data_IF_912526491729
#
_entry.id   IF_912526491729
#
_cell.length_a   1.000
_cell.length_b   1.000
_cell.length_c   1.000
_cell.angle_alpha   90.00
_cell.angle_beta   90.00
_cell.angle_gamma   90.00
#
_symmetry.space_group_name_H-M   'P 1'
#
loop_
_entity.id
_entity.type
_entity.pdbx_description
1 polymer ?
#
# COMPACT_ATOMS: atom_id res chain seq x y z
N UNK A 1 -8.97 -11.42 -3.88
CA UNK A 1 -9.35 -12.46 -2.68
C UNK A 1 -9.22 -12.58 -1.70
N UNK A 2 -9.71 -12.55 -0.62
CA UNK A 2 -9.39 -12.72 0.78
C UNK A 2 -9.49 -13.66 1.17
N UNK A 3 -8.36 -13.80 2.10
CA UNK A 3 -8.83 -15.52 3.05
C UNK A 3 -8.08 -14.92 4.48
N UNK A 4 -7.64 -15.88 6.11
CA UNK A 4 -7.48 -15.26 6.94
C UNK A 4 -6.05 -15.01 7.18
N UNK A 5 -5.18 -15.12 6.07
CA UNK A 5 -3.61 -14.78 5.66
C UNK A 5 -3.61 -14.23 4.77
N UNK A 6 -4.06 -13.88 3.64
CA UNK A 6 -3.62 -13.58 2.29
C UNK A 6 -4.46 -12.78 2.04
N UNK A 7 -4.57 -11.49 1.52
CA UNK A 7 -5.94 -10.05 0.86
C UNK A 7 -4.93 -9.80 -0.10
N UNK A 8 -5.31 -9.18 -1.20
CA UNK A 8 -5.72 -8.65 -2.02
C UNK A 8 -6.47 -8.03 -2.98
N UNK A 9 -6.37 -6.80 -3.64
CA UNK A 9 -6.96 -5.69 -4.38
C UNK A 9 -6.55 -4.71 -5.00
N UNK A 10 -7.32 -4.33 -5.87
CA UNK A 10 -6.77 -3.08 -6.70
C UNK A 10 -7.45 -1.57 -6.08
N UNK A 11 -6.75 -0.73 -6.03
CA UNK A 11 -7.09 0.62 -5.51
C UNK A 11 -6.73 1.64 -6.94
N UNK A 12 -7.68 2.62 -6.94
CA UNK A 12 -7.40 3.99 -7.69
C UNK A 12 -7.20 5.14 -6.75
N UNK A 13 -6.75 5.83 -7.24
CA UNK A 13 -6.21 7.16 -6.59
C UNK A 13 -6.36 8.39 -7.51
N UNK A 14 -7.05 9.73 -7.31
CA UNK A 14 -7.08 10.56 -8.17
C UNK A 14 -6.02 11.84 -6.79
N UNK A 15 -5.08 12.29 -7.82
CA UNK A 15 -4.26 13.60 -7.08
C UNK A 15 -4.62 13.53 -5.73
N UNK A 16 -4.05 12.61 -4.84
CA UNK A 16 -4.35 13.00 -3.11
C UNK A 16 -3.80 12.25 -2.66
N UNK A 17 -3.55 12.23 -1.16
CA UNK A 17 -2.93 11.66 -0.16
C UNK A 17 -3.37 11.20 1.09
N UNK A 18 -2.90 10.03 2.18
CA UNK A 18 -3.61 9.75 3.24
C UNK A 18 -2.98 9.31 3.94
N UNK A 19 -2.78 9.85 4.95
CA UNK A 19 -1.69 8.72 6.09
C UNK A 19 -2.51 7.03 6.21
N UNK A 20 -1.52 6.06 6.38
CA UNK A 20 -1.46 4.93 7.00
C UNK A 20 -0.82 4.16 7.60
N UNK A 21 -1.08 3.61 8.87
CA UNK A 21 -0.16 2.37 9.09
C UNK A 21 -0.19 1.46 9.27
N UNK A 22 0.47 0.59 8.73
CA UNK A 22 0.43 -0.67 8.58
C UNK A 22 0.72 -1.49 9.31
N UNK A 23 -0.63 -3.10 9.77
CA UNK A 23 -0.35 -3.50 10.62
C UNK A 23 -0.17 -5.05 10.41
N UNK A 24 0.56 -4.86 8.75
CA UNK A 24 0.93 -6.05 8.07
C UNK A 24 1.93 -5.86 6.76
N UNK A 25 2.35 -6.83 6.23
CA UNK A 25 3.53 -6.43 5.61
C UNK A 25 2.40 -5.84 3.85
N UNK A 26 3.10 -5.70 2.98
CA UNK A 26 1.62 -4.94 2.18
C UNK A 26 2.92 -5.44 0.54
N UNK A 27 2.99 -5.68 -0.47
CA UNK A 27 3.53 -5.49 -2.08
C UNK A 27 2.24 -4.85 -2.19
N UNK A 28 2.91 -3.49 -3.11
CA UNK A 28 2.02 -2.73 -4.47
C UNK A 28 2.50 -3.15 -5.51
N UNK A 29 2.01 -3.33 -6.45
CA UNK A 29 2.23 -3.34 -7.99
C UNK A 29 1.72 -2.39 -8.95
N UNK A 30 2.65 -1.07 -9.22
CA UNK A 30 1.66 -0.30 -9.95
C UNK A 30 1.46 -0.85 -11.09
N UNK A 31 0.20 -0.59 -11.37
CA UNK A 31 -0.42 -0.97 -12.83
C UNK A 31 -0.42 0.20 -13.54
N UNK A 32 -0.82 1.31 -13.47
CA UNK A 32 -0.65 2.51 -14.11
C UNK A 32 -0.46 3.86 -13.33
N UNK A 33 -0.41 4.89 -13.97
CA UNK A 33 0.30 6.00 -13.22
C UNK A 33 1.44 6.13 -12.35
N UNK A 34 1.59 6.81 -10.85
CA UNK A 34 2.42 7.18 -10.36
C UNK A 34 2.29 7.00 -9.01
N UNK A 35 2.27 6.06 -8.21
CA UNK A 35 2.22 5.77 -6.55
C UNK A 35 3.62 6.22 -6.15
N UNK A 36 3.45 7.08 -4.96
CA UNK A 36 4.05 7.83 -4.08
C UNK A 36 3.97 6.99 -2.61
N UNK A 37 5.10 6.60 -1.92
CA UNK A 37 5.01 5.87 -1.05
C UNK A 37 5.89 7.39 0.00
N UNK A 38 5.31 8.13 1.07
CA UNK A 38 6.03 8.77 1.84
C UNK A 38 6.14 8.11 3.29
N UNK A 39 8.10 8.02 3.29
CA UNK A 39 8.38 6.87 4.88
C UNK A 39 9.45 7.89 5.06
N UNK A 40 9.50 8.26 6.45
CA UNK A 40 10.97 8.57 7.27
C UNK A 40 11.02 9.99 6.69
N UNK A 41 10.19 11.22 5.92
CA UNK A 41 11.05 11.88 5.47
C UNK A 41 11.46 11.47 3.54
N UNK A 42 11.52 10.48 3.39
CA UNK A 42 11.79 10.25 1.74
C UNK A 42 10.33 9.92 0.87
N UNK A 43 10.58 9.62 0.24
CA UNK A 43 9.77 9.31 -1.23
C UNK A 43 10.21 8.25 -2.19
N UNK A 44 9.63 7.66 -1.79
CA UNK A 44 9.78 6.15 -2.89
C UNK A 44 8.79 6.68 -4.13
N UNK A 45 9.18 6.52 -5.30
CA UNK A 45 8.02 6.63 -6.46
C UNK A 45 7.76 5.08 -6.91
N UNK A 46 7.02 4.96 -7.48
CA UNK A 46 7.01 3.77 -8.14
C UNK A 46 6.01 4.14 -9.37
N UNK A 47 6.61 3.79 -10.61
CA UNK A 47 6.21 4.28 -12.11
C UNK A 47 5.24 2.78 -12.15
N UNK A 48 4.43 2.89 -13.40
CA UNK A 48 3.99 1.38 -14.12
C UNK A 48 4.87 0.44 -14.27
N UNK A 49 4.37 -0.62 -13.42
CA UNK A 49 5.43 -1.96 -13.71
C UNK A 49 6.42 -1.80 -11.85
N UNK A 50 6.23 -1.22 -11.51
CA UNK A 50 7.15 -0.91 -10.34
C UNK A 50 6.57 -1.78 -9.45
N UNK A 51 7.13 -2.39 -8.46
CA UNK A 51 6.87 -3.59 -7.10
C UNK A 51 7.25 -3.22 -5.83
N UNK A 52 6.39 -2.07 -5.18
CA UNK A 52 7.06 -1.62 -3.84
C UNK A 52 6.42 -2.72 -2.88
N UNK A 53 8.01 -2.98 -1.80
CA UNK A 53 7.20 -3.21 -0.63
C UNK A 53 7.30 -2.51 0.55
N UNK A 54 6.67 -2.95 1.49
CA UNK A 54 6.15 -1.93 2.48
C UNK A 54 6.13 -2.64 3.86
N UNK A 55 7.16 -3.00 4.76
CA UNK A 55 7.18 -3.89 6.10
C UNK A 55 5.84 -3.56 6.95
N UNK A 56 5.40 -4.58 7.44
CA UNK A 56 4.58 -4.33 8.88
C UNK A 56 5.20 -3.42 9.57
N UNK A 57 4.60 -2.60 10.68
CA UNK A 57 5.07 -1.41 11.40
C UNK A 57 5.30 -0.04 10.88
N UNK A 58 5.06 0.01 9.61
CA UNK A 58 5.31 1.36 8.82
C UNK A 58 4.41 2.34 9.02
N UNK A 59 4.38 3.58 9.37
CA UNK A 59 3.71 4.86 9.15
C UNK A 59 4.31 5.23 7.91
N UNK A 60 2.82 5.51 6.84
CA UNK A 60 3.45 6.24 5.52
C UNK A 60 2.33 7.07 4.87
N UNK A 61 2.57 7.62 4.54
CA UNK A 61 1.59 8.71 3.32
C UNK A 61 1.53 7.69 1.74
N UNK A 62 0.32 7.45 1.84
CA UNK A 62 0.02 7.12 0.25
C UNK A 62 -0.19 8.71 -0.37
N UNK A 63 0.31 8.40 -2.19
CA UNK A 63 0.26 9.79 -2.59
C UNK A 63 0.14 9.47 -4.22
N UNK A 64 -0.68 10.65 -4.52
CA UNK A 64 -0.43 10.59 -5.99
C UNK A 64 -0.51 11.76 -6.98
N UNK A 65 0.18 12.53 -7.82
CA UNK A 65 0.44 13.33 -8.36
C UNK A 65 -0.81 14.12 -8.95
N UNK A 66 -1.03 12.60 -9.66
CA UNK A 66 -1.92 12.58 -10.84
C UNK A 66 -2.74 11.70 -10.78
N UNK A 67 -2.41 10.46 -10.98
CA UNK A 67 -2.88 9.25 -11.01
C UNK A 67 -2.64 7.64 -10.60
N UNK A 68 -3.08 7.09 -10.15
CA UNK A 68 -2.59 5.52 -9.71
C UNK A 68 -3.20 4.55 -10.05
N UNK A 69 -3.05 3.44 -10.39
CA UNK A 69 -4.00 2.49 -10.21
C UNK A 69 -3.02 1.35 -9.92
N UNK A 70 -3.25 0.84 -8.52
CA UNK A 70 -2.01 -0.11 -7.84
C UNK A 70 -2.88 -1.87 -7.51
N UNK A 71 -2.30 -3.24 -7.80
CA UNK A 71 -2.32 -4.06 -6.89
C UNK A 71 -1.71 -3.88 -5.45
N UNK A 72 -2.91 -4.52 -4.68
CA UNK A 72 -2.02 -4.07 -3.33
C UNK A 72 -2.47 -5.71 -2.81
N UNK A 73 -1.35 -6.10 -2.12
CA UNK A 73 -1.03 -7.34 -1.99
C UNK A 73 -0.68 -7.64 -0.11
N UNK A 74 -1.41 -8.18 0.88
CA UNK A 74 -1.41 -7.87 2.23
C UNK A 74 -1.32 -9.03 3.21
N UNK A 75 -0.34 -9.31 3.94
CA UNK A 75 -0.40 -10.25 5.04
C UNK A 75 0.09 -9.91 6.47
N UNK A 76 -0.55 -10.52 7.26
CA UNK A 76 -1.59 -11.17 7.30
C UNK A 76 -3.34 -9.85 7.12
N UNK A 77 -3.89 -10.89 6.66
CA UNK A 77 -5.09 -10.08 6.02
C UNK A 77 -6.21 -9.84 7.55
N UNK A 78 -5.85 -10.66 8.64
CA UNK A 78 -6.40 -10.69 9.49
C UNK A 78 -6.29 -9.83 10.46
N UNK A 79 -5.22 -8.47 10.39
CA UNK A 79 -4.26 -7.68 10.80
C UNK A 79 -5.06 -7.26 11.98
N UNK A 80 -6.39 -7.20 11.92
CA UNK A 80 -7.49 -6.46 13.17
C UNK A 80 -7.76 -7.33 13.99
N UNK A 81 -8.23 -8.67 13.71
CA UNK A 81 -8.52 -9.40 14.96
C UNK A 81 -6.84 -9.65 15.71
N UNK A 82 -5.88 -9.17 15.15
CA UNK A 82 -4.57 -9.42 16.01
C UNK A 82 -4.52 -8.14 16.07
N UNK A 83 -4.16 -6.75 16.40
CA UNK A 83 -4.68 -5.87 17.07
C UNK A 83 -5.39 -5.58 18.44
N UNK A 84 -6.38 -6.31 18.32
CA UNK A 84 -7.84 -6.79 19.61
C UNK A 84 -7.36 -7.33 20.17
N UNK A 85 -6.05 -7.89 20.57
CA UNK A 85 -5.92 -8.91 21.61
C UNK A 85 -4.81 -8.77 22.17
#
# INVERSE_FOLDING_TARGET
EENDKLSCGIMEMEESAFDWTLNYDEIDYVIDGTLEIIIDGRTITGNRGDIILIPKGSKIKFSTPNFTRFLYVIYPANWQDNINK
#
